data_IF_450474353329
#
_entry.id   IF_450474353329
#
_cell.length_a   1.000
_cell.length_b   1.000
_cell.length_c   1.000
_cell.angle_alpha   90.00
_cell.angle_beta   90.00
_cell.angle_gamma   90.00
#
_symmetry.space_group_name_H-M   'P 1'
#
loop_
_entity.id
_entity.type
_entity.pdbx_description
1 polymer ?
#
# COMPACT_ATOMS: atom_id res chain seq x y z
N UNK A 1 -10.10 3.66 -28.63
CA UNK A 1 -8.51 4.11 -28.38
C UNK A 1 -8.90 3.37 -27.10
N UNK A 2 -8.41 1.90 -26.62
CA UNK A 2 -8.59 1.51 -25.98
C UNK A 2 -7.98 1.93 -24.38
N UNK A 3 -8.78 2.16 -23.54
CA UNK A 3 -7.61 2.57 -22.06
C UNK A 3 -7.18 1.06 -21.54
N UNK A 4 -5.72 1.10 -21.87
CA UNK A 4 -5.27 -0.07 -21.23
C UNK A 4 -5.20 -0.03 -19.86
N UNK A 5 -6.36 -1.29 -19.42
CA UNK A 5 -6.28 -1.32 -18.21
C UNK A 5 -5.21 -2.47 -17.82
N UNK A 6 -3.93 -1.56 -17.55
CA UNK A 6 -3.17 -2.26 -16.82
C UNK A 6 -3.51 -2.86 -15.29
N UNK A 7 -3.77 -3.93 -15.12
CA UNK A 7 -3.74 -5.13 -14.53
C UNK A 7 -2.46 -4.81 -13.76
N UNK A 8 -1.88 -3.92 -13.13
CA UNK A 8 -0.80 -4.60 -12.06
C UNK A 8 -0.79 -5.71 -11.66
N UNK A 9 -0.24 -6.71 -11.78
CA UNK A 9 0.18 -8.55 -11.33
C UNK A 9 0.71 -8.21 -10.30
N UNK A 10 0.38 -8.07 -9.19
CA UNK A 10 1.60 -7.60 -8.03
C UNK A 10 1.48 -9.28 -7.41
N UNK A 11 2.92 -9.59 -7.37
CA UNK A 11 3.05 -10.79 -6.52
C UNK A 11 3.50 -10.50 -5.13
N UNK A 12 3.10 -10.70 -4.15
CA UNK A 12 3.90 -10.85 -2.96
C UNK A 12 5.22 -10.90 -3.03
N UNK A 13 6.12 -10.59 -2.32
CA UNK A 13 7.07 -11.34 -1.91
C UNK A 13 7.61 -12.34 -0.56
N UNK A 14 6.60 -12.37 0.34
CA UNK A 14 6.04 -13.40 0.81
C UNK A 14 4.64 -13.90 1.34
N UNK A 15 4.21 -14.54 1.42
CA UNK A 15 2.61 -14.44 2.09
C UNK A 15 2.79 -13.78 3.40
N UNK A 16 1.89 -12.83 3.17
CA UNK A 16 1.25 -12.20 4.36
C UNK A 16 -0.33 -12.87 5.22
N UNK A 17 -0.28 -13.00 6.32
CA UNK A 17 -1.72 -12.79 7.42
C UNK A 17 -2.33 -11.49 7.37
N UNK A 18 -3.56 -11.54 7.11
CA UNK A 18 -4.55 -10.65 7.51
C UNK A 18 -5.82 -11.07 8.02
N UNK A 19 -5.47 -10.96 9.56
CA UNK A 19 -6.89 -11.77 10.43
C UNK A 19 -7.12 -10.82 11.21
N UNK A 20 -8.28 -10.70 11.66
CA UNK A 20 -8.99 -9.79 12.96
C UNK A 20 -9.41 -11.31 14.34
N UNK A 21 -9.02 -11.06 15.26
CA UNK A 21 -9.47 -11.67 16.17
C UNK A 21 -9.73 -11.28 17.52
N UNK A 22 -10.80 -11.92 17.41
CA UNK A 22 -11.44 -11.21 19.33
C UNK A 22 -10.87 -11.85 20.43
N UNK A 23 -10.66 -10.76 21.26
CA UNK A 23 -9.75 -11.26 22.71
C UNK A 23 -10.27 -11.79 23.47
N UNK A 24 -11.45 -12.64 23.09
CA UNK A 24 -11.81 -13.82 24.01
C UNK A 24 -11.83 -15.22 23.55
N UNK A 25 -10.73 -15.11 22.23
CA UNK A 25 -10.77 -16.13 21.10
C UNK A 25 -12.08 -16.87 20.36
N UNK A 26 -13.20 -16.39 20.58
CA UNK A 26 -13.99 -16.48 20.02
C UNK A 26 -14.55 -16.55 18.34
N UNK A 27 -13.39 -15.66 17.59
CA UNK A 27 -13.10 -15.52 16.56
C UNK A 27 -12.00 -15.72 16.19
N UNK A 28 -11.65 -15.96 14.54
CA UNK A 28 -12.76 -16.69 13.57
C UNK A 28 -13.51 -17.95 14.18
N UNK A 29 -14.52 -18.08 14.04
CA UNK A 29 -15.44 -18.82 14.00
C UNK A 29 -14.97 -20.36 13.75
N UNK A 30 -14.58 -21.53 14.33
CA UNK A 30 -13.95 -23.13 14.18
C UNK A 30 -14.77 -23.64 13.10
N UNK A 31 -14.33 -23.42 12.04
CA UNK A 31 -14.97 -23.77 10.85
C UNK A 31 -15.01 -25.24 10.36
N UNK A 32 -14.41 -26.05 11.40
CA UNK A 32 -14.88 -27.74 11.39
C UNK A 32 -16.56 -27.80 11.42
N UNK A 33 -17.13 -27.22 11.62
CA UNK A 33 -18.81 -27.43 11.58
C UNK A 33 -19.23 -27.25 10.38
N UNK A 34 -18.65 -26.02 9.57
CA UNK A 34 -19.02 -25.23 8.44
C UNK A 34 -19.80 -26.57 7.49
N UNK A 35 -20.63 -26.86 7.05
CA UNK A 35 -21.23 -27.91 6.39
C UNK A 35 -20.89 -27.83 4.76
N UNK A 36 -20.64 -26.69 4.32
CA UNK A 36 -20.29 -26.03 3.04
C UNK A 36 -19.48 -24.99 2.87
N UNK A 37 -17.93 -25.79 2.92
CA UNK A 37 -16.74 -25.17 2.53
C UNK A 37 -16.33 -24.50 2.01
N UNK A 38 -17.19 -24.33 0.85
CA UNK A 38 -16.84 -22.86 -0.11
C UNK A 38 -16.96 -21.61 -0.03
N UNK A 39 -18.06 -20.97 0.88
CA UNK A 39 -18.82 -19.93 1.51
C UNK A 39 -18.17 -19.11 2.57
N UNK A 40 -17.15 -20.20 2.76
CA UNK A 40 -16.59 -19.79 4.24
C UNK A 40 -15.42 -18.85 4.39
N UNK A 41 -15.00 -19.43 3.32
CA UNK A 41 -13.62 -18.72 2.69
C UNK A 41 -13.42 -17.28 2.77
N UNK A 42 -14.70 -16.86 1.75
CA UNK A 42 -14.85 -15.47 1.37
C UNK A 42 -15.97 -14.54 2.59
N UNK A 43 -15.98 -14.80 3.63
CA UNK A 43 -17.02 -14.31 4.35
C UNK A 43 -16.70 -13.23 4.93
N UNK A 44 -17.00 -12.06 5.10
CA UNK A 44 -16.55 -10.86 5.51
C UNK A 44 -17.63 -10.18 6.55
N UNK A 45 -16.29 -10.39 7.99
CA UNK A 45 -16.82 -10.15 9.37
C UNK A 45 -16.74 -8.35 9.13
N UNK A 46 -17.85 -7.86 9.86
CA UNK A 46 -18.04 -6.18 10.20
C UNK A 46 -18.08 -6.10 11.43
N UNK A 47 -17.01 -5.71 12.38
CA UNK A 47 -16.96 -5.52 13.87
C UNK A 47 -16.68 -3.93 13.91
N UNK A 48 -17.56 -3.39 14.63
CA UNK A 48 -17.74 -2.35 14.87
C UNK A 48 -17.05 -1.62 16.48
N UNK A 49 -16.59 -2.93 17.21
CA UNK A 49 -15.32 -2.62 18.17
C UNK A 49 -14.23 -2.83 17.80
N UNK A 50 -13.10 -1.46 18.29
CA UNK A 50 -11.94 -2.12 18.21
C UNK A 50 -11.28 -2.94 19.68
N UNK A 51 -12.30 -2.66 20.57
CA UNK A 51 -11.77 -2.87 21.98
C UNK A 51 -11.55 -3.94 22.44
N UNK A 52 -12.64 -5.20 21.92
CA UNK A 52 -12.54 -6.66 22.08
C UNK A 52 -11.74 -6.99 20.81
N UNK A 53 -10.80 -6.61 19.88
CA UNK A 53 -10.58 -7.06 18.55
C UNK A 53 -9.17 -7.10 19.14
N UNK A 54 -8.48 -7.61 17.82
CA UNK A 54 -7.05 -7.33 17.74
C UNK A 54 -6.51 -7.89 16.33
N UNK A 55 -6.05 -7.17 15.39
CA UNK A 55 -6.00 -7.34 13.65
C UNK A 55 -4.40 -8.09 14.03
N UNK A 56 -4.03 -9.26 13.30
CA UNK A 56 -2.94 -9.79 13.12
C UNK A 56 -2.41 -9.10 11.49
N UNK A 57 -1.55 -8.65 11.34
CA UNK A 57 -1.38 -8.09 9.93
C UNK A 57 0.67 -8.30 9.66
N UNK A 58 0.58 -9.34 8.75
CA UNK A 58 1.48 -9.87 8.55
C UNK A 58 2.15 -9.77 7.29
N UNK A 59 3.58 -9.20 6.67
CA UNK A 59 3.88 -9.36 5.13
C UNK A 59 4.49 -7.99 4.77
N UNK A 60 4.98 -7.76 3.74
CA UNK A 60 5.97 -6.24 3.20
C UNK A 60 4.93 -5.50 2.74
N UNK A 61 5.23 -4.39 2.77
CA UNK A 61 4.74 -2.95 2.16
C UNK A 61 6.30 -2.19 1.71
N UNK A 62 5.62 -1.49 0.61
CA UNK A 62 6.83 -0.88 0.06
C UNK A 62 6.80 0.94 0.47
N UNK A 63 7.71 1.58 0.60
CA UNK A 63 7.98 2.55 1.11
C UNK A 63 8.73 3.24 -0.03
N UNK A 64 7.91 4.20 -0.31
CA UNK A 64 8.76 5.19 -1.46
C UNK A 64 9.21 6.55 -0.38
N UNK A 65 10.63 6.73 -0.77
CA UNK A 65 11.56 7.52 -0.22
C UNK A 65 11.93 8.47 -1.13
N UNK A 66 11.80 10.00 -1.05
CA UNK A 66 11.31 10.84 -1.76
C UNK A 66 12.90 11.58 -1.39
N UNK A 67 13.77 11.99 -2.71
CA UNK A 67 14.87 12.40 -2.11
C UNK A 67 15.30 14.02 -2.09
N UNK A 68 15.59 14.52 -1.21
CA UNK A 68 15.81 16.50 -1.27
C UNK A 68 16.06 16.76 -2.67
N UNK A 69 15.43 18.38 -2.65
CA UNK A 69 15.52 19.00 -3.95
C UNK A 69 15.09 19.64 -3.95
N UNK A 70 15.12 21.17 -4.69
CA UNK A 70 14.32 22.08 -5.28
C UNK A 70 12.79 22.59 -5.84
N UNK A 71 11.99 22.63 -5.62
CA UNK A 71 10.93 22.13 -6.22
C UNK A 71 10.78 22.02 -7.45
N UNK A 72 11.93 22.77 -9.18
CA UNK A 72 11.65 22.52 -10.09
C UNK A 72 12.79 20.86 -10.57
N UNK A 73 13.62 20.55 -9.33
CA UNK A 73 14.37 19.54 -9.93
C UNK A 73 13.71 18.38 -9.87
N UNK A 74 14.34 17.61 -11.23
CA UNK A 74 13.74 16.38 -11.16
C UNK A 74 13.10 15.13 -9.59
N UNK A 75 11.95 14.50 -9.66
CA UNK A 75 11.76 13.46 -8.83
C UNK A 75 12.75 12.62 -8.65
N UNK A 76 13.49 12.53 -7.82
CA UNK A 76 14.49 11.19 -7.54
C UNK A 76 13.70 10.27 -6.35
N UNK A 77 13.34 9.33 -6.40
CA UNK A 77 12.90 8.44 -5.25
C UNK A 77 13.84 7.20 -4.94
N UNK A 78 13.62 6.55 -4.07
CA UNK A 78 13.58 5.23 -3.81
C UNK A 78 12.77 4.16 -2.81
N UNK A 79 12.85 3.03 -3.42
CA UNK A 79 11.53 1.91 -3.04
C UNK A 79 12.14 1.29 -2.28
N UNK A 80 11.77 0.67 -0.68
CA UNK A 80 12.22 0.01 -0.07
C UNK A 80 11.37 -0.77 0.56
N UNK A 81 11.48 -2.05 0.70
CA UNK A 81 10.81 -3.01 0.89
C UNK A 81 10.98 -3.21 2.30
N UNK A 82 9.95 -3.03 2.69
CA UNK A 82 9.65 -2.97 4.97
C UNK A 82 8.93 -4.17 4.94
N UNK A 83 9.18 -5.03 6.00
CA UNK A 83 7.45 -5.52 7.14
C UNK A 83 6.78 -4.79 7.59
N UNK A 84 5.48 -5.29 7.39
CA UNK A 84 4.79 -4.49 8.34
C UNK A 84 4.53 -4.74 9.59
N UNK A 85 5.37 -5.85 9.73
CA UNK A 85 5.27 -5.81 11.51
C UNK A 85 6.15 -5.30 12.25
N UNK A 86 7.43 -4.63 10.85
CA UNK A 86 8.57 -3.99 12.10
C UNK A 86 8.12 -2.48 12.75
N UNK A 87 6.50 -2.46 11.84
CA UNK A 87 6.17 -0.86 11.84
C UNK A 87 6.94 0.63 11.43
N UNK A 88 7.23 0.64 10.07
CA UNK A 88 7.81 1.10 9.48
C UNK A 88 7.08 2.91 9.45
N UNK A 89 8.25 3.59 10.06
CA UNK A 89 7.75 4.81 9.80
C UNK A 89 7.33 5.48 7.52
N UNK A 90 6.26 6.22 7.73
CA UNK A 90 6.36 6.84 6.71
C UNK A 90 5.10 7.74 6.58
N UNK A 91 4.87 8.57 5.72
CA UNK A 91 3.66 9.55 5.88
C UNK A 91 2.70 8.60 4.65
N UNK A 92 1.41 9.04 4.59
CA UNK A 92 0.36 8.19 4.02
C UNK A 92 -0.10 9.44 2.74
N UNK A 93 0.05 9.60 1.64
CA UNK A 93 -0.05 9.61 0.67
C UNK A 93 -0.99 9.19 -0.26
N UNK A 94 -2.54 9.51 -0.13
CA UNK A 94 -3.83 9.30 -1.27
C UNK A 94 -3.88 9.79 -2.31
N UNK A 95 -3.60 9.69 -3.55
CA UNK A 95 -3.02 10.03 -4.56
C UNK A 95 -3.82 9.82 -5.95
N UNK A 96 -5.05 9.47 -6.22
CA UNK A 96 -5.98 8.48 -7.07
C UNK A 96 -6.56 9.70 -7.57
N UNK A 97 -6.91 10.78 -7.58
CA UNK A 97 -7.47 12.17 -8.49
C UNK A 97 -6.69 12.64 -9.72
N UNK A 98 -7.40 12.33 -10.60
CA UNK A 98 -6.55 12.77 -12.13
C UNK A 98 -6.95 12.41 -13.60
N UNK A 99 -6.52 12.39 -14.45
CA UNK A 99 -6.66 11.76 -15.52
C UNK A 99 -5.41 10.53 -15.58
N UNK A 100 -6.03 9.56 -15.70
CA UNK A 100 -4.95 8.50 -15.82
C UNK A 100 -4.15 8.33 -17.36
N UNK A 101 -4.08 9.25 -18.00
CA UNK A 101 -3.75 9.39 -19.62
C UNK A 101 -2.54 9.93 -19.40
N UNK A 102 -2.59 11.51 -18.28
CA UNK A 102 -1.58 12.63 -18.28
C UNK A 102 -0.54 11.97 -17.00
N UNK A 103 0.71 11.46 -17.68
CA UNK A 103 1.55 11.00 -16.92
C UNK A 103 2.73 11.64 -17.33
N UNK A 104 3.56 11.92 -15.75
CA UNK A 104 5.23 12.53 -15.75
C UNK A 104 6.19 11.36 -15.74
N UNK A 105 7.36 11.62 -15.92
CA UNK A 105 8.66 10.79 -15.50
C UNK A 105 9.19 11.24 -14.18
N UNK A 106 8.94 10.05 -13.22
CA UNK A 106 9.57 10.28 -12.17
C UNK A 106 11.14 9.02 -12.42
N UNK A 107 12.28 9.27 -11.03
CA UNK A 107 13.04 8.58 -10.89
C UNK A 107 12.93 7.65 -9.90
N UNK A 108 12.78 6.60 -10.15
CA UNK A 108 13.16 5.47 -8.91
C UNK A 108 13.97 4.59 -9.15
N UNK A 109 14.57 4.05 -8.25
CA UNK A 109 15.86 2.95 -8.08
C UNK A 109 16.87 3.55 -9.15
N UNK A 110 18.20 3.40 -9.09
CA UNK A 110 19.43 3.55 -9.81
C UNK A 110 18.86 3.98 -11.24
N UNK A 111 18.45 5.64 -11.29
CA UNK A 111 18.26 6.08 -12.52
C UNK A 111 16.86 5.19 -13.46
N UNK A 112 16.16 4.64 -12.97
CA UNK A 112 15.13 4.52 -13.39
C UNK A 112 14.03 5.08 -14.06
N UNK A 113 13.19 5.48 -15.33
CA UNK A 113 12.21 6.10 -14.97
C UNK A 113 10.88 4.99 -14.87
N UNK A 114 10.05 6.03 -14.34
CA UNK A 114 8.62 5.32 -13.92
C UNK A 114 7.71 6.44 -13.90
N UNK A 115 6.43 6.51 -14.54
CA UNK A 115 5.43 6.96 -15.21
C UNK A 115 4.90 7.00 -14.18
N UNK A 116 4.07 8.12 -13.64
CA UNK A 116 2.93 8.67 -12.29
C UNK A 116 2.30 9.59 -13.02
N UNK A 117 0.77 9.58 -12.56
CA UNK A 117 -0.11 11.09 -12.71
C UNK A 117 0.42 12.24 -12.51
N UNK A 118 0.23 13.02 -13.14
CA UNK A 118 0.45 14.08 -13.05
C UNK A 118 -0.06 15.13 -11.68
N UNK A 119 -1.21 14.37 -11.14
CA UNK A 119 -1.71 14.40 -9.77
C UNK A 119 -0.81 13.97 -8.25
N UNK A 120 -0.48 12.87 -8.68
CA UNK A 120 1.33 12.12 -7.58
C UNK A 120 2.45 13.42 -7.85
N UNK A 121 2.66 13.22 -9.04
CA UNK A 121 3.98 13.84 -9.79
C UNK A 121 3.85 15.66 -8.84
N UNK A 122 2.88 16.04 -9.00
CA UNK A 122 2.47 17.47 -8.23
C UNK A 122 3.02 17.42 -6.74
N UNK A 123 1.98 16.13 -5.81
CA UNK A 123 1.63 15.71 -4.43
C UNK A 123 2.93 15.39 -3.94
N UNK A 124 3.82 14.71 -4.90
CA UNK A 124 5.10 14.74 -4.53
C UNK A 124 6.19 15.69 -4.70
N UNK A 125 5.82 16.68 -5.01
CA UNK A 125 6.65 18.10 -5.19
C UNK A 125 6.75 18.91 -4.21
N UNK A 126 5.49 18.80 -3.42
CA UNK A 126 4.96 19.60 -2.51
C UNK A 126 5.27 19.10 -0.97
N UNK A 127 5.39 17.72 -1.10
CA UNK A 127 5.71 16.92 0.31
C UNK A 127 7.22 16.90 0.53
N UNK A 128 8.50 17.03 -1.06
CA UNK A 128 9.32 17.00 -0.94
C UNK A 128 10.39 18.06 0.10
N UNK A 129 10.87 17.62 0.85
CA UNK A 129 11.90 18.18 1.89
C UNK A 129 12.95 19.14 0.75
N UNK A 130 13.53 20.60 0.58
CA UNK A 130 14.04 20.64 0.00
C UNK A 130 16.05 20.42 0.65
N UNK A 131 15.70 20.22 1.97
CA UNK A 131 17.43 19.86 2.80
C UNK A 131 17.00 18.46 3.16
N UNK A 132 18.22 17.65 3.45
CA UNK A 132 18.23 16.73 3.75
C UNK A 132 18.41 16.91 5.79
N UNK A 133 17.07 16.67 6.04
CA UNK A 133 17.49 16.78 7.95
C UNK A 133 18.38 15.83 8.73
#
# INVERSE_FOLDING_TARGET
MDAVHCNYHYTPLREGTRRIYKNDGSFPPDVSEAEDTEDTENTIFITASTRNYHTVTTGDIRVLSLLPGLFDDPLRCQLAVEPIEQHPMYDALSYMWGNSSDTRLITVDNDQAFAVTVSLENALRHIRLQTRN
#
